data_IF_544089648165
#
_entry.id   IF_544089648165
#
_cell.length_a   1.000
_cell.length_b   1.000
_cell.length_c   1.000
_cell.angle_alpha   90.00
_cell.angle_beta   90.00
_cell.angle_gamma   90.00
#
_symmetry.space_group_name_H-M   'P 1'
#
loop_
_entity.id
_entity.type
_entity.pdbx_description
1 polymer ?
#
# COMPACT_ATOMS: atom_id res chain seq x y z
N UNK A 1 2.89 -9.67 2.87
CA UNK A 1 4.12 -10.23 3.82
C UNK A 1 4.91 -9.42 4.63
N UNK A 2 5.17 -10.54 6.18
CA UNK A 2 5.78 -9.69 6.94
C UNK A 2 7.23 -10.31 7.08
N UNK A 3 7.34 -8.64 7.21
CA UNK A 3 9.23 -8.41 6.86
C UNK A 3 9.87 -8.65 8.74
N UNK A 4 11.04 -9.45 8.77
CA UNK A 4 11.22 -8.89 10.22
C UNK A 4 12.67 -8.35 10.04
N UNK A 5 13.38 -7.72 10.92
CA UNK A 5 14.43 -7.08 10.90
C UNK A 5 15.79 -8.28 11.14
N UNK A 6 15.02 -9.11 11.79
CA UNK A 6 16.09 -10.41 12.15
C UNK A 6 16.39 -11.56 10.81
N UNK A 7 15.64 -11.16 9.55
CA UNK A 7 15.99 -11.81 8.38
C UNK A 7 14.98 -12.84 8.12
N UNK A 8 13.69 -12.90 9.08
CA UNK A 8 12.69 -13.65 8.91
C UNK A 8 11.27 -13.84 8.42
N UNK A 9 11.31 -13.33 6.97
CA UNK A 9 10.44 -13.16 6.28
C UNK A 9 9.02 -14.43 5.94
N UNK A 10 8.10 -13.94 5.81
CA UNK A 10 7.34 -14.71 5.97
C UNK A 10 5.74 -14.37 5.06
N UNK A 11 5.06 -15.06 4.56
CA UNK A 11 3.84 -14.54 4.24
C UNK A 11 2.88 -14.87 5.40
N UNK A 12 1.99 -13.82 5.87
CA UNK A 12 0.75 -14.24 6.50
C UNK A 12 -0.73 -13.71 5.94
N UNK A 13 -1.79 -14.32 6.94
CA UNK A 13 -3.10 -13.90 6.59
C UNK A 13 -3.13 -12.70 7.41
N UNK A 14 -4.07 -11.61 6.64
CA UNK A 14 -4.16 -10.72 7.21
C UNK A 14 -5.34 -10.87 8.63
N UNK A 15 -4.97 -10.49 9.77
CA UNK A 15 -5.78 -10.39 10.62
C UNK A 15 -5.96 -9.19 11.94
N UNK A 16 -6.76 -8.53 12.68
CA UNK A 16 -6.75 -7.95 13.25
C UNK A 16 -5.79 -8.39 14.39
N UNK A 17 -6.08 -9.39 15.23
CA UNK A 17 -4.69 -9.90 15.93
C UNK A 17 -3.30 -9.80 15.81
N UNK A 18 -3.22 -10.03 14.44
CA UNK A 18 -1.64 -9.81 13.41
C UNK A 18 -1.22 -8.59 13.95
N UNK A 19 -2.29 -7.45 13.20
CA UNK A 19 -1.51 -6.34 13.05
C UNK A 19 -1.25 -5.70 14.53
N UNK A 20 -2.36 -6.13 15.67
CA UNK A 20 -2.12 -5.57 17.05
C UNK A 20 -1.12 -6.04 17.78
N UNK A 21 -0.26 -7.19 17.00
CA UNK A 21 1.04 -7.83 17.67
C UNK A 21 2.41 -7.36 16.66
N UNK A 22 2.35 -6.61 16.01
CA UNK A 22 3.21 -6.17 15.12
C UNK A 22 4.18 -5.64 15.89
N UNK A 23 5.73 -5.92 16.02
CA UNK A 23 6.70 -4.97 16.60
C UNK A 23 7.07 -4.18 16.27
N UNK A 24 8.13 -3.64 16.62
CA UNK A 24 9.16 -2.49 15.86
C UNK A 24 9.93 -2.89 15.05
N UNK A 25 10.55 -3.69 14.95
CA UNK A 25 10.89 -4.34 14.12
C UNK A 25 10.60 -5.22 12.76
N UNK A 26 9.33 -5.03 13.01
CA UNK A 26 8.36 -5.79 11.61
C UNK A 26 7.42 -5.06 11.30
N UNK A 27 7.62 -5.30 9.82
CA UNK A 27 7.14 -4.54 8.53
C UNK A 27 6.30 -5.02 7.89
N UNK A 28 4.65 -5.13 8.13
CA UNK A 28 3.62 -5.98 6.96
C UNK A 28 3.44 -4.83 5.93
N UNK A 29 4.30 -5.68 4.74
CA UNK A 29 3.54 -5.23 3.47
C UNK A 29 2.29 -5.80 2.56
N UNK A 30 2.04 -5.03 2.34
CA UNK A 30 0.65 -5.69 1.79
C UNK A 30 0.40 -5.33 0.60
N UNK A 31 0.42 -5.94 -0.83
CA UNK A 31 0.34 -5.84 -2.45
C UNK A 31 -0.92 -5.78 -2.42
N UNK A 32 -1.82 -4.91 -3.28
CA UNK A 32 -2.71 -4.96 -3.80
C UNK A 32 -3.13 -4.91 -5.07
N UNK A 33 -2.97 -5.88 -6.04
CA UNK A 33 -3.38 -5.66 -7.58
C UNK A 33 -5.01 -5.81 -7.81
N UNK A 34 -5.43 -5.12 -8.89
CA UNK A 34 -6.70 -4.65 -9.28
C UNK A 34 -7.60 -4.58 -8.30
N UNK A 35 -7.67 -3.45 -7.43
CA UNK A 35 -8.39 -3.52 -6.03
C UNK A 35 -10.06 -3.50 -6.21
N UNK A 36 -10.68 -4.62 -5.69
CA UNK A 36 -11.65 -5.03 -5.71
C UNK A 36 -12.40 -4.31 -4.21
N UNK A 37 -13.28 -3.77 -4.37
CA UNK A 37 -13.96 -2.92 -3.04
C UNK A 37 -14.51 -3.52 -2.15
N UNK A 38 -14.77 -5.02 -2.36
CA UNK A 38 -15.08 -5.65 -0.91
C UNK A 38 -13.41 -6.19 -0.19
N UNK A 39 -12.75 -6.39 -1.35
CA UNK A 39 -11.03 -6.54 -0.43
C UNK A 39 -10.73 -5.67 0.04
N UNK A 40 -10.55 -4.80 -0.31
CA UNK A 40 -10.36 -3.26 0.23
C UNK A 40 -10.95 -2.83 1.54
N UNK A 41 -12.54 -3.26 1.92
CA UNK A 41 -13.07 -2.65 2.65
C UNK A 41 -12.81 -3.70 3.95
N UNK A 42 -12.60 -5.00 3.66
CA UNK A 42 -11.82 -5.73 4.60
C UNK A 42 -10.96 -5.57 5.77
N UNK A 43 -10.13 -4.98 4.44
CA UNK A 43 -8.56 -4.90 5.16
C UNK A 43 -8.56 -3.34 5.64
N UNK A 44 -9.59 -2.62 5.25
CA UNK A 44 -9.53 -1.18 5.89
C UNK A 44 -10.23 -1.30 7.81
N UNK A 45 -10.82 -2.05 7.67
CA UNK A 45 -11.56 -2.33 8.68
C UNK A 45 -9.78 -3.32 9.76
N UNK A 46 -8.95 -4.55 9.06
CA UNK A 46 -8.49 -4.65 9.67
C UNK A 46 -7.08 -3.91 10.20
N UNK A 47 -6.97 -3.12 9.52
CA UNK A 47 -5.91 -2.29 9.92
C UNK A 47 -5.91 -0.59 10.48
N UNK A 48 -7.80 -1.17 11.19
CA UNK A 48 -7.80 0.89 11.49
C UNK A 48 -7.70 1.82 10.67
N UNK A 49 -7.63 1.71 9.61
CA UNK A 49 -7.22 3.01 8.26
C UNK A 49 -8.57 3.62 8.17
N UNK A 50 -8.87 4.61 7.97
CA UNK A 50 -9.97 6.02 7.59
C UNK A 50 -10.33 4.91 5.79
N UNK A 51 -11.86 4.74 5.64
CA UNK A 51 -12.32 4.88 4.45
C UNK A 51 -11.92 5.71 3.42
N UNK A 52 -11.84 6.98 3.94
CA UNK A 52 -11.56 7.39 2.72
C UNK A 52 -9.81 8.05 2.57
N UNK A 53 -9.36 7.28 3.22
CA UNK A 53 -8.22 7.07 2.85
C UNK A 53 -7.50 5.67 1.71
N UNK A 54 -8.67 5.31 1.32
CA UNK A 54 -8.43 3.98 0.17
C UNK A 54 -8.89 4.62 -0.81
N UNK A 55 -10.08 5.48 -0.63
CA UNK A 55 -10.91 5.94 -2.05
C UNK A 55 -9.64 6.83 -2.40
N UNK A 56 -8.40 7.84 -1.82
CA UNK A 56 -7.70 8.21 -1.88
C UNK A 56 -6.69 7.39 -2.68
N UNK A 57 -5.86 6.46 -2.33
CA UNK A 57 -4.79 5.65 -3.03
C UNK A 57 -5.02 5.20 -4.42
N UNK A 58 -6.69 4.58 -4.23
CA UNK A 58 -7.37 4.23 -5.52
C UNK A 58 -7.89 5.04 -6.45
N UNK A 59 -7.74 6.12 -6.70
CA UNK A 59 -8.20 7.63 -7.32
C UNK A 59 -7.14 7.71 -8.15
N UNK A 60 -6.50 6.73 -9.07
CA UNK A 60 -5.11 7.67 -9.77
C UNK A 60 -5.46 8.07 -10.94
N UNK A 61 -6.44 8.92 -11.30
CA UNK A 61 -6.92 9.83 -11.87
C UNK A 61 -6.34 10.95 -11.75
N UNK A 62 -5.78 11.52 -10.63
CA UNK A 62 -5.22 12.86 -10.01
C UNK A 62 -3.87 12.65 -10.26
N UNK A 63 -3.73 14.01 -10.00
CA UNK A 63 -2.03 14.22 -9.60
C UNK A 63 -1.88 13.95 -8.52
N UNK A 64 -0.24 13.44 -8.14
CA UNK A 64 0.41 13.14 -7.13
C UNK A 64 0.25 13.67 -6.03
N UNK A 65 0.28 12.99 -4.84
CA UNK A 65 -0.09 13.79 -3.41
C UNK A 65 0.75 13.30 -2.16
N UNK A 66 0.66 13.91 -1.53
CA UNK A 66 0.74 13.39 -0.21
C UNK A 66 -0.28 14.06 0.91
N UNK A 67 -1.17 13.02 1.71
CA UNK A 67 -2.06 13.53 2.90
C UNK A 67 -1.40 12.39 3.67
N UNK A 68 -1.87 13.74 5.08
CA UNK A 68 -1.55 13.03 6.41
C UNK A 68 -2.82 12.93 7.29
N UNK A 69 -3.18 12.24 7.65
CA UNK A 69 -3.84 11.49 8.81
C UNK A 69 -3.25 10.88 9.92
N UNK A 70 -4.17 11.73 11.13
CA UNK A 70 -4.06 11.16 12.45
C UNK A 70 -3.07 9.61 12.81
N UNK A 71 -3.55 8.42 11.98
CA UNK A 71 -2.89 7.38 12.05
C UNK A 71 -2.48 6.98 10.85
N UNK A 72 -1.81 7.34 9.65
CA UNK A 72 -1.09 7.27 8.50
C UNK A 72 -1.22 8.47 7.59
N UNK A 73 -0.13 7.80 6.36
CA UNK A 73 0.23 8.79 5.29
C UNK A 73 -0.37 8.33 3.93
N UNK A 74 -0.61 8.70 3.10
CA UNK A 74 -1.71 8.18 2.33
C UNK A 74 -0.41 9.17 0.92
N UNK A 75 -0.11 8.57 -0.06
CA UNK A 75 0.58 9.20 -1.19
C UNK A 75 0.25 8.53 -2.72
N UNK A 76 0.74 9.07 -3.53
CA UNK A 76 0.35 8.54 -4.48
C UNK A 76 1.84 9.17 -5.78
N UNK A 77 2.21 8.26 -6.26
CA UNK A 77 4.05 8.56 -6.64
C UNK A 77 3.64 8.43 -8.40
N UNK A 78 4.00 9.35 -9.34
CA UNK A 78 4.31 8.31 -10.61
C UNK A 78 5.20 7.51 -10.87
N UNK A 79 5.81 6.04 -11.37
CA UNK A 79 6.36 5.72 -11.90
C UNK A 79 6.65 5.60 -13.09
N UNK A 80 7.53 5.15 -13.55
CA UNK A 80 7.57 5.06 -15.06
C UNK A 80 7.25 3.44 -15.46
N UNK A 81 6.55 3.45 -16.68
CA UNK A 81 5.84 2.14 -16.63
C UNK A 81 6.96 1.02 -17.14
N UNK A 82 6.66 0.21 -16.17
CA UNK A 82 7.87 -1.13 -16.55
C UNK A 82 7.27 -2.02 -17.72
N UNK A 83 7.40 -2.00 -18.43
CA UNK A 83 7.04 -3.26 -18.99
C UNK A 83 8.57 -4.31 -19.22
N UNK A 84 8.46 -5.35 -18.70
CA UNK A 84 9.42 -6.82 -18.32
C UNK A 84 10.96 -6.80 -19.54
N UNK A 85 11.55 -5.95 -20.06
CA UNK A 85 12.52 -6.33 -21.10
C UNK A 85 12.63 -5.13 -22.01
N UNK A 86 12.09 -4.48 -21.83
CA UNK A 86 12.89 -3.09 -22.79
C UNK A 86 12.94 -2.08 -22.17
N UNK A 87 14.16 -1.05 -22.70
CA UNK A 87 14.69 -0.15 -22.41
C UNK A 87 13.57 0.88 -22.42
N UNK A 88 13.68 2.07 -21.23
CA UNK A 88 13.03 2.69 -20.78
C UNK A 88 12.40 4.14 -22.66
N UNK A 89 11.26 3.63 -23.85
CA UNK A 89 11.35 4.09 -24.61
C UNK A 89 10.50 5.69 -23.66
N UNK A 90 11.39 6.77 -24.57
CA UNK A 90 11.22 8.42 -23.89
C UNK A 90 9.78 8.59 -24.44
N UNK A 91 8.77 8.46 -23.85
CA UNK A 91 7.48 8.78 -23.81
C UNK A 91 6.25 8.16 -23.51
N UNK A 92 6.77 6.97 -23.28
CA UNK A 92 5.22 5.35 -22.57
C UNK A 92 4.87 6.61 -21.32
N UNK A 93 3.35 6.38 -21.64
CA UNK A 93 2.97 7.01 -20.59
C UNK A 93 3.13 6.30 -18.99
N UNK A 94 3.74 6.72 -17.85
CA UNK A 94 3.88 6.60 -16.38
C UNK A 94 2.71 6.01 -15.85
N UNK A 95 2.95 4.80 -14.79
CA UNK A 95 2.02 4.26 -14.33
C UNK A 95 1.97 4.71 -13.18
N UNK A 96 0.75 5.44 -12.37
CA UNK A 96 0.76 5.63 -10.99
C UNK A 96 0.19 5.07 -9.93
N UNK A 97 1.09 4.97 -8.67
CA UNK A 97 0.79 4.12 -7.42
C UNK A 97 0.31 4.50 -6.52
N UNK A 98 -0.75 4.41 -5.54
CA UNK A 98 -0.82 4.65 -4.54
C UNK A 98 -0.20 3.85 -3.28
N UNK A 99 -0.59 4.48 -2.19
CA UNK A 99 0.51 3.96 -1.16
C UNK A 99 0.08 4.48 0.52
N UNK A 100 -0.30 3.37 0.79
CA UNK A 100 -0.75 3.88 2.48
C UNK A 100 0.23 3.37 3.26
N UNK A 101 0.91 4.08 4.43
CA UNK A 101 1.65 3.89 5.45
C UNK A 101 1.11 4.41 6.71
N UNK A 102 1.02 3.47 7.39
CA UNK A 102 0.42 3.19 9.16
C UNK A 102 1.72 2.93 9.84
N UNK A 103 1.72 3.49 11.04
CA UNK A 103 2.25 3.11 12.53
C UNK A 103 1.43 2.70 13.56
N UNK A 104 2.01 2.05 14.33
CA UNK A 104 1.51 1.49 15.12
C UNK A 104 2.14 2.10 16.75
#
# INVERSE_FOLDING_TARGET
>A
MLYDAAGQDRNVEITRPLVAQLSKTQLLWIDIENADNDVTSELVAALDIPPSTIRRVTDLTRPPYLDNYDSCFAFAVDAPGCEAGDTPENGKAGVQLGFIVAGQ
#
